data_IF_580388970325
#
_entry.id   IF_580388970325
#
_cell.length_a   1.000
_cell.length_b   1.000
_cell.length_c   1.000
_cell.angle_alpha   90.00
_cell.angle_beta   90.00
_cell.angle_gamma   90.00
#
_symmetry.space_group_name_H-M   'P 1'
#
loop_
_entity.id
_entity.type
_entity.pdbx_description
1 polymer ?
#
# COMPACT_ATOMS: atom_id res chain seq x y z
N UNK A 1 1.93 -51.82 -5.37
CA UNK A 1 0.99 -51.53 -4.63
C UNK A 1 0.40 -50.30 -4.33
N UNK A 2 -0.04 -49.48 -5.54
CA UNK A 2 -0.48 -48.11 -5.89
C UNK A 2 -0.67 -47.68 -4.23
N UNK A 3 -0.19 -46.33 -3.57
CA UNK A 3 -0.26 -45.27 -2.55
C UNK A 3 -1.95 -44.54 -2.79
N UNK A 4 -3.07 -44.67 -1.75
CA UNK A 4 -3.78 -43.96 -1.55
C UNK A 4 -3.75 -42.40 -1.59
N UNK A 5 -3.92 -41.85 -2.71
CA UNK A 5 -3.90 -40.34 -2.90
C UNK A 5 -5.05 -39.60 -2.10
N UNK A 6 -4.50 -39.68 -0.52
CA UNK A 6 -5.16 -39.03 0.19
C UNK A 6 -5.46 -37.29 -0.60
N UNK A 7 -6.73 -36.55 -0.63
CA UNK A 7 -7.30 -35.72 -0.70
C UNK A 7 -6.40 -34.55 0.29
N UNK A 8 -5.13 -34.00 -0.43
CA UNK A 8 -4.77 -32.51 -0.11
C UNK A 8 -6.13 -31.25 0.47
N UNK A 9 -6.20 -31.91 1.93
CA UNK A 9 -6.59 -30.56 2.09
C UNK A 9 -6.67 -28.81 1.80
N UNK A 10 -6.77 -28.57 0.67
CA UNK A 10 -6.24 -27.35 0.02
C UNK A 10 -7.44 -26.42 0.15
N UNK A 11 -7.08 -25.35 0.75
CA UNK A 11 -8.37 -24.28 1.02
C UNK A 11 -7.66 -23.39 -0.10
N UNK A 12 -9.16 -22.72 -0.62
CA UNK A 12 -8.69 -21.61 -1.72
C UNK A 12 -7.79 -20.49 -0.98
N UNK A 13 -7.19 -19.55 -1.31
CA UNK A 13 -6.13 -18.23 -0.63
C UNK A 13 -7.28 -17.57 -0.19
N UNK A 14 -8.51 -17.42 -1.13
CA UNK A 14 -9.05 -16.32 -0.94
C UNK A 14 -10.24 -16.37 0.30
N UNK A 15 -10.01 -17.48 1.11
CA UNK A 15 -10.87 -17.98 1.92
C UNK A 15 -10.23 -17.43 3.50
N UNK A 16 -8.64 -17.43 3.46
CA UNK A 16 -7.89 -17.36 4.29
C UNK A 16 -7.27 -15.60 4.24
N UNK A 17 -7.63 -14.77 3.18
CA UNK A 17 -7.40 -13.14 3.01
C UNK A 17 -8.42 -12.19 3.76
N UNK A 18 -8.42 -10.97 4.29
CA UNK A 18 -9.09 -10.53 5.10
C UNK A 18 -10.16 -9.90 4.00
N UNK A 19 -11.07 -10.10 4.24
CA UNK A 19 -12.65 -9.30 3.10
C UNK A 19 -12.13 -7.57 2.76
N UNK A 20 -12.05 -7.60 2.03
CA UNK A 20 -12.27 -5.70 1.45
C UNK A 20 -13.31 -5.48 1.87
N UNK A 21 -13.15 -4.07 2.69
CA UNK A 21 -14.08 -3.28 3.04
C UNK A 21 -15.80 -3.30 1.77
N UNK A 22 -16.80 -3.46 1.87
CA UNK A 22 -17.66 -3.17 0.67
C UNK A 22 -17.86 -1.07 0.48
N UNK A 23 -18.12 -1.38 -0.99
CA UNK A 23 -18.36 0.20 -1.00
C UNK A 23 -18.76 1.32 -0.11
N UNK A 24 -19.82 1.19 1.07
CA UNK A 24 -20.64 1.66 1.69
C UNK A 24 -19.46 2.07 3.12
N UNK A 25 -18.85 0.75 3.12
CA UNK A 25 -17.67 0.97 4.37
C UNK A 25 -16.93 1.68 4.29
N UNK A 26 -16.25 1.86 2.70
CA UNK A 26 -15.41 2.56 2.76
C UNK A 26 -15.87 3.94 2.46
N UNK A 27 -16.87 4.33 1.95
CA UNK A 27 -17.55 5.98 2.17
C UNK A 27 -17.45 6.37 3.39
N UNK A 28 -18.33 5.23 4.30
CA UNK A 28 -18.12 5.64 5.68
C UNK A 28 -16.84 5.65 6.48
N UNK A 29 -16.05 5.36 6.13
CA UNK A 29 -14.67 5.51 6.97
C UNK A 29 -13.80 6.42 6.37
N UNK A 30 -14.11 6.99 5.18
CA UNK A 30 -13.66 8.44 4.31
C UNK A 30 -13.81 9.25 4.82
N UNK A 31 -15.24 9.27 5.15
CA UNK A 31 -16.35 10.33 5.84
C UNK A 31 -15.58 10.54 7.38
N UNK A 32 -15.35 9.20 8.33
CA UNK A 32 -15.11 9.82 9.37
C UNK A 32 -13.43 10.23 9.77
N UNK A 33 -12.83 9.56 8.54
CA UNK A 33 -11.47 10.43 8.45
C UNK A 33 -11.32 11.49 8.88
N UNK A 34 -11.79 11.64 7.54
CA UNK A 34 -12.33 13.32 7.36
C UNK A 34 -12.45 14.04 8.49
N UNK A 35 -13.71 13.50 9.13
CA UNK A 35 -14.01 14.17 10.36
C UNK A 35 -12.94 13.77 11.73
N UNK A 36 -12.46 13.33 11.95
CA UNK A 36 -11.49 13.13 12.81
C UNK A 36 -10.09 14.09 12.37
N UNK A 37 -9.47 13.88 11.30
CA UNK A 37 -8.71 15.47 10.84
C UNK A 37 -9.10 16.60 11.52
N UNK A 38 -10.25 16.98 10.98
CA UNK A 38 -10.82 17.97 11.45
C UNK A 38 -11.10 18.44 12.70
N UNK A 39 -11.23 17.48 13.42
CA UNK A 39 -11.74 17.40 14.73
C UNK A 39 -10.46 17.53 15.77
N UNK A 40 -9.51 16.70 15.31
CA UNK A 40 -8.84 15.85 16.49
C UNK A 40 -7.23 16.94 16.23
N UNK A 41 -6.35 16.95 17.63
CA UNK A 41 -5.73 17.33 17.23
C UNK A 41 -4.47 16.35 16.32
N UNK A 42 -3.34 16.98 15.51
CA UNK A 42 -1.90 15.71 14.56
C UNK A 42 -2.08 14.66 15.56
N UNK A 43 -1.68 15.17 16.88
CA UNK A 43 -1.27 13.81 17.64
C UNK A 43 -1.89 12.98 18.13
N UNK A 44 -3.22 13.34 18.38
CA UNK A 44 -4.48 12.20 18.95
C UNK A 44 -5.11 11.12 17.28
N UNK A 45 -5.03 12.32 16.21
CA UNK A 45 -5.30 11.66 14.76
C UNK A 45 -4.53 10.52 14.31
N UNK A 46 -3.35 11.14 14.96
CA UNK A 46 -1.99 10.29 14.16
C UNK A 46 -2.22 8.97 15.37
N UNK A 47 -2.43 8.90 16.73
CA UNK A 47 -2.55 7.62 17.43
C UNK A 47 -3.89 6.67 16.94
N UNK A 48 -4.89 7.62 16.62
CA UNK A 48 -6.22 7.00 16.25
C UNK A 48 -5.80 6.29 15.22
N UNK A 49 -5.32 6.36 13.84
CA UNK A 49 -4.46 5.64 12.81
C UNK A 49 -3.80 4.71 12.45
N UNK A 50 -3.04 4.63 13.91
CA UNK A 50 -1.89 3.70 14.07
C UNK A 50 -1.65 3.08 15.26
N UNK A 51 -3.19 3.11 16.37
CA UNK A 51 -3.15 2.29 17.12
C UNK A 51 -3.16 0.69 16.87
N UNK A 52 -2.56 -0.06 16.94
CA UNK A 52 -2.95 -1.34 16.88
C UNK A 52 -1.99 -1.73 15.79
N UNK A 53 -1.69 -1.07 14.88
CA UNK A 53 -0.57 -1.38 13.73
C UNK A 53 0.92 -1.67 14.05
N UNK A 54 1.32 -2.64 13.57
CA UNK A 54 3.10 -2.71 13.59
C UNK A 54 3.61 -2.28 12.38
N UNK A 55 4.51 -1.64 12.46
CA UNK A 55 5.51 -1.07 11.74
C UNK A 55 5.68 -2.16 10.92
N UNK A 56 5.56 -1.78 9.22
CA UNK A 56 6.67 -2.89 8.50
C UNK A 56 7.93 -2.70 8.90
N UNK A 57 8.97 -3.40 8.92
CA UNK A 57 10.58 -3.49 9.47
C UNK A 57 10.59 -3.04 7.68
N UNK A 58 10.84 -2.33 7.13
CA UNK A 58 11.22 -1.72 5.77
C UNK A 58 12.65 -2.45 5.78
N UNK A 59 13.15 -3.39 5.14
CA UNK A 59 14.51 -4.38 4.96
C UNK A 59 16.22 -3.42 5.06
N UNK A 60 15.60 -2.30 4.82
CA UNK A 60 16.64 -1.42 4.27
C UNK A 60 17.28 -1.06 6.06
N UNK A 61 16.85 -1.12 7.37
CA UNK A 61 17.12 -1.39 8.66
C UNK A 61 18.44 -1.78 8.53
N UNK A 62 18.53 -2.94 7.77
CA UNK A 62 20.01 -3.78 8.32
C UNK A 62 21.22 -3.30 7.80
N UNK A 63 21.30 -2.59 7.07
CA UNK A 63 22.96 -2.08 6.92
C UNK A 63 23.13 -0.97 8.18
N UNK A 64 24.13 -1.18 8.95
CA UNK A 64 24.67 -0.25 9.57
C UNK A 64 25.01 0.80 8.95
N UNK A 65 24.91 1.71 7.93
CA UNK A 65 25.44 3.31 7.89
C UNK A 65 24.25 4.40 8.14
N UNK A 66 25.31 5.53 8.16
CA UNK A 66 24.99 6.67 8.68
C UNK A 66 24.45 7.73 7.55
N UNK A 67 23.63 7.35 6.76
CA UNK A 67 22.56 7.72 5.66
C UNK A 67 21.12 8.12 6.39
N UNK A 68 21.63 8.83 6.61
CA UNK A 68 20.21 10.27 6.95
C UNK A 68 19.51 10.60 5.53
N UNK A 69 18.92 9.79 5.16
CA UNK A 69 17.73 9.85 3.72
C UNK A 69 16.84 11.30 4.13
N UNK A 70 17.85 12.04 3.93
CA UNK A 70 16.91 13.68 4.07
C UNK A 70 15.46 13.48 3.36
N UNK A 71 14.36 12.82 3.56
CA UNK A 71 12.96 12.96 3.06
C UNK A 71 12.82 13.97 2.77
N UNK A 72 13.45 15.13 2.26
CA UNK A 72 12.76 16.51 1.76
C UNK A 72 11.06 16.26 1.06
N UNK A 73 10.50 16.80 2.23
CA UNK A 73 8.87 16.55 2.28
C UNK A 73 8.30 17.26 0.93
N UNK A 74 9.09 18.68 0.79
CA UNK A 74 8.63 19.36 0.39
C UNK A 74 8.57 19.26 -1.51
N UNK A 75 8.99 18.06 -2.40
CA UNK A 75 9.08 17.52 -3.26
C UNK A 75 7.66 16.74 -3.59
N UNK A 76 7.27 15.98 -2.60
CA UNK A 76 6.35 15.50 -2.43
C UNK A 76 4.75 15.98 -2.34
N UNK A 77 5.24 17.26 -1.90
CA UNK A 77 3.65 18.17 -2.08
C UNK A 77 3.57 18.55 -3.50
N UNK A 78 4.72 19.11 -4.20
CA UNK A 78 4.55 19.57 -5.44
C UNK A 78 3.60 18.83 -6.39
N UNK A 79 3.82 17.38 -6.43
CA UNK A 79 3.62 16.45 -7.34
C UNK A 79 1.57 16.35 -7.30
N UNK A 80 1.14 16.74 -6.14
CA UNK A 80 -0.20 16.98 -5.83
C UNK A 80 -0.93 18.49 -6.76
N UNK A 81 0.16 19.13 -6.56
CA UNK A 81 -0.84 20.34 -7.22
C UNK A 81 -0.12 20.62 -9.20
N UNK A 82 0.45 19.55 -9.99
CA UNK A 82 0.69 19.76 -11.09
C UNK A 82 -0.45 19.65 -11.65
N UNK A 83 -1.78 19.93 -11.51
CA UNK A 83 -2.61 20.03 -12.52
C UNK A 83 -2.09 20.28 -14.24
N UNK A 84 -1.94 19.58 -14.70
CA UNK A 84 -1.98 19.27 -16.18
C UNK A 84 -0.54 19.05 -17.00
N UNK A 85 -0.30 18.86 -17.86
CA UNK A 85 0.97 18.78 -18.71
C UNK A 85 2.05 17.65 -18.64
N UNK A 86 1.54 16.30 -19.13
CA UNK A 86 2.97 15.86 -20.28
C UNK A 86 4.38 16.55 -20.49
N UNK A 87 5.48 15.57 -19.47
CA UNK A 87 6.62 15.32 -20.20
C UNK A 87 7.45 14.80 -19.18
N UNK A 88 7.58 13.32 -19.23
CA UNK A 88 8.70 12.23 -19.62
C UNK A 88 10.11 12.70 -18.96
N UNK A 89 10.04 11.78 -17.30
CA UNK A 89 10.98 11.13 -16.90
C UNK A 89 11.14 9.79 -17.31
N UNK A 90 12.16 9.40 -18.30
CA UNK A 90 12.25 8.01 -18.80
C UNK A 90 13.08 7.31 -17.79
N UNK A 91 11.95 6.11 -17.43
CA UNK A 91 12.90 5.27 -16.70
C UNK A 91 12.27 3.85 -17.60
N UNK A 92 13.63 3.64 -18.73
CA UNK A 92 13.22 2.60 -19.77
C UNK A 92 13.06 1.21 -19.41
N UNK A 93 12.26 0.96 -18.45
CA UNK A 93 11.54 -0.36 -18.21
C UNK A 93 10.06 -0.03 -19.55
N UNK A 94 10.21 -0.85 -20.87
CA UNK A 94 8.91 -0.46 -21.99
C UNK A 94 7.96 -1.13 -21.04
N UNK A 95 6.96 -0.12 -20.63
CA UNK A 95 5.78 -1.25 -20.27
C UNK A 95 5.24 -2.20 -21.79
N UNK A 96 5.73 -3.01 -21.28
CA UNK A 96 5.37 -4.11 -21.87
C UNK A 96 3.76 -4.48 -22.15
N UNK A 97 2.79 -3.72 -23.10
CA UNK A 97 1.60 -4.65 -23.19
C UNK A 97 1.84 -6.15 -22.87
N UNK A 98 0.85 -6.66 -22.26
CA UNK A 98 0.71 -8.03 -21.95
C UNK A 98 -0.05 -8.51 -22.90
N UNK A 99 -0.90 -8.06 -23.92
CA UNK A 99 -1.19 -8.09 -25.12
C UNK A 99 -0.19 -9.11 -25.96
N UNK A 100 0.92 -8.96 -26.28
CA UNK A 100 2.72 -9.12 -26.59
C UNK A 100 3.22 -10.08 -26.11
N UNK A 101 2.71 -10.66 -24.87
CA UNK A 101 3.65 -12.14 -24.82
C UNK A 101 3.58 -13.30 -25.09
N UNK A 102 4.36 -13.83 -25.16
CA UNK A 102 4.01 -15.12 -26.54
C UNK A 102 3.72 -16.28 -25.27
N UNK A 103 2.79 -17.30 -25.80
CA UNK A 103 2.32 -18.71 -25.05
C UNK A 103 3.18 -19.42 -24.59
#
# INVERSE_FOLDING_TARGET
MEAPMLPLGRTSSIEREPRTLNIHQIQSARELAVYILNTKTIEEASRIFTEGLQPVVSGACCLGSDTTMDIDLDEELELMNSKDATTQVVSAAAFRDIASAPF
#
